data_IF_710007340324
#
_entry.id   IF_710007340324
#
_cell.length_a   1.000
_cell.length_b   1.000
_cell.length_c   1.000
_cell.angle_alpha   90.00
_cell.angle_beta   90.00
_cell.angle_gamma   90.00
#
_symmetry.space_group_name_H-M   'P 1'
#
loop_
_entity.id
_entity.type
_entity.pdbx_description
1 polymer ?
#
# COMPACT_ATOMS: atom_id res chain seq x y z
N UNK A 1 -47.66 -12.93 7.42
CA UNK A 1 -46.82 -12.28 9.13
C UNK A 1 -45.05 -12.60 8.99
N UNK A 2 -44.72 -11.77 9.07
CA UNK A 2 -43.28 -11.83 9.16
C UNK A 2 -42.77 -12.92 10.25
N UNK A 3 -41.83 -13.41 10.04
CA UNK A 3 -41.17 -14.36 10.71
C UNK A 3 -39.62 -13.68 11.30
N UNK A 4 -39.41 -13.66 12.81
CA UNK A 4 -38.22 -13.35 13.41
C UNK A 4 -37.11 -14.69 13.20
N UNK A 5 -35.79 -14.05 12.56
CA UNK A 5 -34.97 -14.56 12.61
C UNK A 5 -34.25 -15.57 13.58
N UNK A 6 -35.03 -15.48 14.07
CA UNK A 6 -34.22 -15.28 15.51
C UNK A 6 -35.35 -17.21 15.65
N UNK A 7 -36.32 -17.11 15.15
CA UNK A 7 -37.17 -18.53 15.19
C UNK A 7 -36.99 -19.05 14.22
N UNK A 8 -36.56 -18.74 12.79
CA UNK A 8 -36.06 -19.77 11.87
C UNK A 8 -34.64 -20.09 12.42
N UNK A 9 -33.84 -19.39 13.40
CA UNK A 9 -32.36 -20.60 13.83
C UNK A 9 -32.85 -21.38 14.42
N UNK A 10 -33.95 -21.48 15.72
CA UNK A 10 -34.31 -21.79 16.75
C UNK A 10 -34.64 -23.37 16.00
N UNK A 11 -35.57 -22.80 14.77
CA UNK A 11 -36.26 -24.26 14.13
C UNK A 11 -35.44 -25.78 13.81
N UNK A 12 -35.69 -26.60 14.54
CA UNK A 12 -34.89 -27.73 14.20
C UNK A 12 -35.46 -28.56 12.82
N UNK A 13 -36.57 -28.31 11.90
CA UNK A 13 -36.76 -28.98 11.25
C UNK A 13 -36.21 -27.73 9.91
N UNK A 14 -35.83 -26.55 10.06
CA UNK A 14 -35.57 -25.70 9.22
C UNK A 14 -35.97 -26.08 7.42
N UNK A 15 -37.49 -25.73 8.17
CA UNK A 15 -38.52 -25.80 7.07
C UNK A 15 -39.79 -25.35 7.46
N UNK A 16 -40.22 -24.03 6.47
CA UNK A 16 -41.28 -23.53 6.40
C UNK A 16 -42.95 -24.03 6.25
N UNK A 17 -44.12 -24.46 6.74
CA UNK A 17 -44.99 -24.94 6.39
C UNK A 17 -46.05 -23.89 6.44
N UNK A 18 -46.95 -24.03 5.38
CA UNK A 18 -47.92 -23.00 4.82
C UNK A 18 -49.07 -24.17 5.18
N UNK A 19 -50.17 -23.75 5.21
CA UNK A 19 -51.65 -24.45 5.50
C UNK A 19 -52.74 -23.45 5.02
N UNK A 20 -53.34 -23.83 4.16
CA UNK A 20 -54.55 -23.28 3.87
C UNK A 20 -55.78 -23.74 3.84
N UNK A 21 -57.01 -23.51 4.77
CA UNK A 21 -58.02 -24.28 5.19
C UNK A 21 -59.14 -23.60 3.95
N UNK A 22 -59.84 -24.55 3.13
CA UNK A 22 -60.76 -23.76 2.66
C UNK A 22 -61.96 -24.33 2.94
N UNK A 23 -63.58 -23.58 3.49
CA UNK A 23 -64.55 -24.32 4.39
C UNK A 23 -65.27 -23.68 3.31
N UNK A 24 -66.21 -24.40 2.68
CA UNK A 24 -67.88 -24.17 2.00
C UNK A 24 -68.90 -23.98 3.20
N UNK A 25 -70.01 -23.11 2.46
CA UNK A 25 -71.00 -22.62 3.21
C UNK A 25 -71.88 -23.77 4.04
N UNK A 26 -71.63 -25.37 3.61
CA UNK A 26 -72.22 -26.24 4.46
C UNK A 26 -70.99 -26.74 5.59
N UNK A 27 -69.83 -25.76 5.48
CA UNK A 27 -68.97 -26.34 6.40
C UNK A 27 -68.05 -27.42 6.41
N UNK A 28 -67.91 -28.12 5.40
CA UNK A 28 -66.53 -29.07 4.80
C UNK A 28 -65.64 -28.04 5.00
N UNK A 29 -64.25 -28.69 5.30
CA UNK A 29 -63.15 -28.39 5.41
C UNK A 29 -62.34 -29.18 4.21
N UNK A 30 -61.45 -28.42 3.68
CA UNK A 30 -60.36 -29.28 3.05
C UNK A 30 -59.11 -28.49 3.37
N UNK A 31 -57.73 -28.73 3.32
CA UNK A 31 -56.38 -28.40 3.75
C UNK A 31 -55.48 -28.72 2.53
N UNK A 32 -54.56 -27.74 2.12
CA UNK A 32 -54.17 -27.21 1.12
C UNK A 32 -52.62 -27.37 1.71
N UNK A 33 -51.24 -27.99 1.83
CA UNK A 33 -50.11 -27.58 2.30
C UNK A 33 -49.31 -27.55 1.42
N UNK A 34 -48.19 -26.67 2.19
CA UNK A 34 -46.89 -27.05 1.35
C UNK A 34 -45.55 -26.50 2.17
N UNK A 35 -44.38 -26.90 1.85
CA UNK A 35 -43.44 -27.04 3.10
C UNK A 35 -42.14 -26.38 1.60
N UNK A 36 -41.77 -25.43 2.59
CA UNK A 36 -40.32 -24.83 2.32
C UNK A 36 -38.94 -25.19 2.94
N UNK A 37 -38.00 -25.90 2.34
CA UNK A 37 -36.83 -25.96 3.16
C UNK A 37 -36.13 -24.71 2.84
N UNK A 38 -35.05 -24.39 4.11
CA UNK A 38 -34.20 -23.22 4.08
C UNK A 38 -33.09 -24.01 4.67
N UNK A 39 -31.70 -23.26 4.62
CA UNK A 39 -30.50 -23.43 5.48
C UNK A 39 -30.00 -22.27 5.76
N UNK A 40 -29.08 -22.40 7.19
CA UNK A 40 -28.88 -21.26 7.89
C UNK A 40 -27.08 -21.53 8.42
N UNK A 41 -26.72 -20.31 7.63
CA UNK A 41 -25.10 -20.01 8.25
C UNK A 41 -24.84 -19.21 8.78
N UNK A 42 -25.04 -18.95 9.89
CA UNK A 42 -24.23 -18.07 10.58
C UNK A 42 -22.44 -18.05 10.77
N UNK A 43 -21.54 -18.53 10.08
CA UNK A 43 -20.26 -19.07 10.57
C UNK A 43 -19.33 -18.46 9.51
N UNK A 44 -18.86 -17.37 9.79
CA UNK A 44 -17.71 -16.55 9.08
C UNK A 44 -16.96 -17.89 8.69
N UNK A 45 -15.71 -17.43 7.58
CA UNK A 45 -15.09 -18.07 7.25
C UNK A 45 -13.92 -17.87 8.28
N UNK A 46 -13.14 -18.98 8.40
CA UNK A 46 -12.19 -19.34 9.41
C UNK A 46 -10.92 -18.60 8.83
N UNK A 47 -10.71 -17.33 9.13
CA UNK A 47 -9.06 -16.82 8.70
C UNK A 47 -8.01 -17.51 9.74
N UNK A 48 -8.19 -18.70 10.21
CA UNK A 48 -7.25 -19.19 10.90
C UNK A 48 -5.95 -19.42 10.01
N UNK A 49 -5.05 -18.75 9.55
CA UNK A 49 -3.74 -18.63 8.57
C UNK A 49 -3.77 -17.90 7.42
N UNK A 50 -4.64 -17.18 7.58
CA UNK A 50 -4.72 -15.81 6.45
C UNK A 50 -4.15 -15.14 7.36
N UNK A 51 -2.92 -14.24 6.34
CA UNK A 51 -2.00 -13.20 6.23
C UNK A 51 -2.07 -12.43 5.50
N UNK A 52 -1.93 -10.94 6.12
CA UNK A 52 -1.84 -10.06 5.18
C UNK A 52 -0.32 -9.26 5.65
N UNK A 53 0.48 -8.46 4.79
CA UNK A 53 1.54 -7.97 4.62
C UNK A 53 1.32 -7.00 3.61
N UNK A 54 1.81 -5.80 4.13
CA UNK A 54 2.13 -4.50 3.78
C UNK A 54 3.60 -4.47 3.30
N UNK A 55 4.21 -4.37 2.17
CA UNK A 55 5.67 -3.87 1.70
C UNK A 55 5.67 -2.98 2.17
N UNK A 56 7.62 -2.44 2.25
CA UNK A 56 7.90 -0.80 2.15
C UNK A 56 6.97 -0.19 1.50
N UNK A 57 6.48 1.34 1.90
CA UNK A 57 6.13 2.40 0.85
C UNK A 57 7.25 2.73 0.30
N UNK A 58 7.04 2.73 -1.41
CA UNK A 58 8.07 2.99 -2.24
C UNK A 58 9.46 1.44 -1.78
N UNK A 59 10.77 2.33 -2.90
CA UNK A 59 11.53 1.29 -2.79
C UNK A 59 12.74 1.33 -1.20
N UNK A 60 12.51 2.57 -0.60
CA UNK A 60 13.38 2.69 0.73
C UNK A 60 12.38 3.07 1.79
N UNK A 61 11.55 2.49 1.56
CA UNK A 61 10.49 3.18 2.48
C UNK A 61 10.02 3.99 3.53
N UNK A 62 10.90 5.27 2.48
CA UNK A 62 10.79 6.74 2.25
C UNK A 62 9.90 7.48 1.55
N UNK A 63 9.01 8.38 1.76
CA UNK A 63 7.95 9.57 0.64
C UNK A 63 8.90 10.35 0.59
N UNK A 64 9.54 10.50 -1.27
CA UNK A 64 10.51 11.77 -1.31
C UNK A 64 9.28 12.73 -1.75
N UNK A 65 10.21 13.70 -2.26
CA UNK A 65 9.31 14.75 -2.96
C UNK A 65 8.83 14.41 -4.28
N UNK A 66 9.64 13.83 -5.16
CA UNK A 66 8.73 13.75 -6.41
C UNK A 66 7.59 12.45 -6.15
N UNK A 67 7.49 11.84 -5.43
CA UNK A 67 6.73 10.51 -5.14
C UNK A 67 5.17 11.55 -4.29
N UNK A 68 5.95 12.60 -3.82
CA UNK A 68 4.59 13.24 -2.53
C UNK A 68 3.21 14.11 -3.67
N UNK A 69 4.13 14.31 -4.67
CA UNK A 69 3.29 14.94 -5.53
C UNK A 69 2.92 13.89 -6.71
N UNK A 70 3.35 12.95 -6.83
CA UNK A 70 2.60 11.67 -7.81
C UNK A 70 1.84 10.36 -7.40
N UNK A 71 1.63 9.48 -7.97
CA UNK A 71 0.72 8.50 -7.80
C UNK A 71 1.76 7.47 -7.25
N UNK A 72 1.69 6.78 -5.71
CA UNK A 72 2.78 6.14 -5.68
C UNK A 72 2.24 4.45 -5.34
N UNK A 73 2.65 3.34 -5.90
CA UNK A 73 1.69 2.11 -6.13
C UNK A 73 2.23 1.27 -4.12
N UNK A 74 1.10 1.24 -3.50
CA UNK A 74 1.52 0.24 -2.26
C UNK A 74 1.33 -1.09 -2.59
N UNK A 75 2.29 -1.92 -1.97
CA UNK A 75 2.40 -3.35 -2.87
C UNK A 75 2.27 -3.88 -1.10
N UNK A 76 1.94 -5.45 -0.81
CA UNK A 76 1.70 -6.65 -0.46
C UNK A 76 1.24 -7.93 -0.65
N UNK A 77 1.57 -8.67 0.30
CA UNK A 77 0.67 -10.10 0.19
C UNK A 77 -0.41 -10.60 1.07
N UNK A 78 -1.43 -10.75 0.62
CA UNK A 78 -2.32 -11.81 1.06
C UNK A 78 -2.53 -13.61 0.75
N UNK A 79 -1.87 -14.20 2.03
CA UNK A 79 -1.93 -15.29 1.62
C UNK A 79 -3.34 -16.10 2.82
N UNK A 80 -3.27 -17.72 2.85
CA UNK A 80 -3.91 -18.13 3.54
C UNK A 80 -5.47 -17.62 3.27
N UNK A 81 -6.11 -17.19 2.00
CA UNK A 81 -7.45 -16.84 1.99
C UNK A 81 -7.94 -18.24 1.89
N UNK A 82 -9.50 -18.32 3.33
CA UNK A 82 -10.51 -19.08 3.31
C UNK A 82 -10.93 -19.60 2.01
N UNK A 83 -11.08 -20.90 1.90
CA UNK A 83 -11.61 -21.94 1.01
C UNK A 83 -13.23 -21.37 0.82
N UNK A 84 -13.83 -21.20 1.80
CA UNK A 84 -15.26 -20.59 1.33
C UNK A 84 -15.56 -19.22 1.23
N UNK A 85 -14.79 -18.17 1.24
CA UNK A 85 -14.70 -17.12 1.04
C UNK A 85 -15.01 -16.59 -0.57
N UNK A 86 -16.24 -16.62 -0.34
CA UNK A 86 -17.13 -16.12 -2.00
C UNK A 86 -16.66 -14.81 -2.37
N UNK A 87 -16.08 -13.58 -1.49
CA UNK A 87 -15.60 -12.61 -1.62
C UNK A 87 -14.43 -12.22 -0.96
N UNK A 88 -13.12 -11.57 -1.62
CA UNK A 88 -12.28 -10.83 -0.38
C UNK A 88 -11.93 -9.67 -1.28
N UNK A 89 -12.17 -8.93 -0.53
CA UNK A 89 -11.48 -7.29 -0.10
C UNK A 89 -10.60 -6.91 0.79
N UNK A 90 -9.11 -6.51 0.04
CA UNK A 90 -8.33 -5.44 0.67
C UNK A 90 -8.57 -4.19 0.74
N UNK A 91 -8.53 -3.48 2.29
CA UNK A 91 -8.22 -1.95 1.80
C UNK A 91 -7.57 -1.28 3.11
N UNK A 92 -6.90 -0.51 2.29
CA UNK A 92 -5.78 0.56 3.04
C UNK A 92 -6.98 1.71 3.38
N UNK A 93 -6.52 2.42 4.49
CA UNK A 93 -6.65 3.46 5.14
C UNK A 93 -5.32 4.63 5.35
N UNK A 94 -5.36 5.59 4.66
CA UNK A 94 -4.44 6.76 4.41
C UNK A 94 -4.96 7.85 4.78
N UNK A 95 -4.57 9.21 5.62
CA UNK A 95 -4.89 10.04 5.53
C UNK A 95 -6.23 9.78 6.24
N UNK A 96 -7.03 9.02 6.71
CA UNK A 96 -8.46 8.97 7.00
C UNK A 96 -8.72 8.39 5.65
N UNK A 97 -8.01 8.26 4.46
CA UNK A 97 -9.06 8.21 2.72
C UNK A 97 -8.75 6.70 2.92
N UNK A 98 -10.01 6.00 2.64
CA UNK A 98 -10.17 4.24 1.91
C UNK A 98 -9.68 4.30 0.74
N UNK A 99 -8.65 3.58 0.62
CA UNK A 99 -7.76 2.41 -0.98
C UNK A 99 -8.33 1.83 -1.35
N UNK A 100 -8.84 0.86 -2.30
CA UNK A 100 -9.22 -0.59 -2.68
C UNK A 100 -7.96 -1.10 -3.47
N UNK A 101 -7.57 -1.90 -2.85
CA UNK A 101 -6.75 -2.59 -3.55
C UNK A 101 -7.14 -3.79 -4.22
N UNK A 102 -6.00 -4.16 -5.55
CA UNK A 102 -6.24 -5.37 -5.99
C UNK A 102 -5.67 -6.45 -5.69
N UNK A 103 -6.08 -8.02 -5.54
CA UNK A 103 -5.54 -8.90 -5.25
C UNK A 103 -5.30 -9.99 -6.22
N UNK A 104 -4.23 -9.97 -6.68
CA UNK A 104 -3.79 -11.24 -7.66
C UNK A 104 -4.11 -12.58 -6.80
N UNK A 105 -5.17 -13.51 -7.09
CA UNK A 105 -5.24 -14.69 -7.06
C UNK A 105 -4.48 -15.68 -7.07
N UNK A 106 -3.75 -15.63 -7.96
CA UNK A 106 -2.60 -16.41 -8.46
C UNK A 106 -1.06 -16.45 -7.48
N UNK A 107 -0.68 -15.33 -7.04
CA UNK A 107 0.37 -15.09 -6.02
C UNK A 107 0.24 -14.49 -4.95
N UNK A 108 -1.31 -13.94 -4.41
CA UNK A 108 -1.74 -13.82 -2.83
C UNK A 108 -1.03 -12.07 -3.11
N UNK A 109 -0.39 -11.59 -3.76
CA UNK A 109 0.45 -10.20 -4.10
C UNK A 109 -1.20 -9.20 -4.47
N UNK A 110 -0.80 -7.94 -3.71
CA UNK A 110 -2.33 -7.23 -3.72
C UNK A 110 -1.39 -5.54 -4.10
N UNK A 111 -1.98 -4.73 -5.09
CA UNK A 111 -1.65 -3.42 -5.18
C UNK A 111 -2.69 -2.34 -4.66
N UNK A 112 -2.25 -1.07 -4.43
CA UNK A 112 -2.92 0.20 -4.41
C UNK A 112 -2.64 1.29 -4.68
N UNK A 113 -2.97 2.15 -6.08
CA UNK A 113 -2.72 3.01 -6.25
C UNK A 113 -3.35 4.37 -5.17
N UNK A 114 -1.92 4.97 -4.75
CA UNK A 114 -2.33 6.01 -3.65
C UNK A 114 -1.92 7.46 -4.36
N UNK A 115 -2.91 8.32 -3.58
CA UNK A 115 -1.97 9.54 -4.01
C UNK A 115 -0.60 10.01 -3.03
N UNK A 116 0.20 10.32 -3.32
CA UNK A 116 1.42 10.51 -2.67
C UNK A 116 1.20 12.08 -1.82
N UNK A 117 0.23 12.87 -2.01
CA UNK A 117 -0.15 13.60 -0.99
C UNK A 117 -1.29 13.52 0.08
N UNK A 118 -1.38 12.20 -0.23
CA UNK A 118 -2.35 11.62 1.18
C UNK A 118 -1.30 10.75 2.10
N UNK A 119 -0.04 10.07 1.29
CA UNK A 119 0.88 9.87 2.30
C UNK A 119 1.52 10.82 3.01
N UNK A 120 1.82 11.80 2.31
CA UNK A 120 2.48 13.28 2.80
C UNK A 120 1.44 14.26 3.90
N UNK A 121 0.41 13.54 4.13
CA UNK A 121 -0.54 14.64 4.47
C UNK A 121 -1.09 14.07 6.17
N UNK A 122 -0.50 12.28 6.04
CA UNK A 122 -0.81 11.19 6.99
C UNK A 122 -0.83 11.61 8.52
N UNK A 123 -0.71 12.31 8.84
CA UNK A 123 -0.27 12.92 10.30
C UNK A 123 0.55 11.72 10.94
N UNK A 124 0.28 10.31 11.22
CA UNK A 124 0.93 9.24 11.76
C UNK A 124 1.70 8.63 10.83
N UNK A 125 2.11 8.59 9.91
CA UNK A 125 2.44 8.02 8.68
C UNK A 125 2.76 6.08 8.47
N UNK A 126 1.45 6.14 8.71
CA UNK A 126 0.74 4.39 9.10
C UNK A 126 -0.09 4.03 8.21
N UNK A 127 -0.05 2.89 7.43
CA UNK A 127 -0.76 2.53 6.42
C UNK A 127 -1.30 1.61 7.12
N UNK A 128 -3.19 1.69 7.67
CA UNK A 128 -3.69 0.60 7.62
C UNK A 128 -4.48 -0.30 6.92
N UNK A 129 -3.82 -1.53 6.79
CA UNK A 129 -4.30 -2.65 5.85
C UNK A 129 -5.50 -3.51 6.34
N UNK A 130 -6.78 -3.83 6.08
CA UNK A 130 -7.72 -4.65 6.37
C UNK A 130 -7.85 -5.79 4.98
N UNK A 131 -7.83 -7.15 5.12
CA UNK A 131 -8.20 -8.07 4.68
C UNK A 131 -9.77 -7.97 4.80
N UNK A 132 -10.80 -8.84 3.90
CA UNK A 132 -11.94 -9.00 4.63
C UNK A 132 -12.69 -10.11 4.12
N UNK A 133 -13.22 -11.04 4.00
CA UNK A 133 -13.49 -12.21 3.72
C UNK A 133 -15.00 -12.56 3.94
N UNK A 134 -15.64 -12.54 3.16
CA UNK A 134 -16.94 -13.17 3.02
C UNK A 134 -17.79 -14.32 2.53
N UNK A 135 -18.45 -15.05 3.21
CA UNK A 135 -19.05 -16.01 2.48
C UNK A 135 -20.36 -15.95 1.48
N UNK A 136 -20.68 -17.21 0.94
CA UNK A 136 -21.87 -17.03 0.16
C UNK A 136 -23.28 -16.60 1.17
N UNK A 137 -23.19 -16.47 2.28
CA UNK A 137 -24.39 -16.34 3.41
C UNK A 137 -24.22 -15.26 3.57
N UNK A 138 -23.00 -14.29 3.43
CA UNK A 138 -22.96 -13.09 3.95
C UNK A 138 -21.92 -12.82 5.03
N UNK A 139 -21.70 -13.85 5.80
CA UNK A 139 -20.70 -13.98 6.97
C UNK A 139 -19.63 -13.69 6.66
N UNK A 140 -18.62 -13.21 8.03
CA UNK A 140 -17.37 -12.28 7.35
C UNK A 140 -16.57 -12.64 8.31
N UNK A 141 -15.06 -12.76 7.80
CA UNK A 141 -14.45 -12.30 9.03
C UNK A 141 -13.03 -11.52 8.43
N UNK A 142 -12.05 -10.97 9.12
CA UNK A 142 -10.99 -10.38 8.66
C UNK A 142 -9.76 -10.38 9.05
N UNK A 143 -8.21 -9.72 8.50
CA UNK A 143 -7.27 -10.03 8.63
C UNK A 143 -6.17 -8.45 8.71
N UNK A 144 -5.68 -7.79 9.87
CA UNK A 144 -5.40 -6.71 9.36
C UNK A 144 -3.90 -6.48 9.28
N UNK A 145 -3.48 -5.75 8.79
CA UNK A 145 -1.53 -5.27 9.49
C UNK A 145 -1.52 -3.88 9.31
N UNK A 146 -0.58 -3.16 9.67
CA UNK A 146 0.07 -2.16 9.51
C UNK A 146 1.43 -1.92 9.12
N UNK A 147 1.62 -0.57 8.34
CA UNK A 147 2.79 -0.08 7.88
C UNK A 147 3.30 1.01 8.35
N UNK A 148 4.07 1.35 9.23
CA UNK A 148 4.90 2.47 9.05
C UNK A 148 6.29 3.02 7.96
N UNK A 149 5.86 4.51 7.75
CA UNK A 149 6.81 4.98 6.83
C UNK A 149 7.63 6.60 7.27
N UNK A 150 8.62 6.79 6.72
CA UNK A 150 9.01 8.09 6.70
C UNK A 150 8.75 8.80 5.61
N UNK A 151 9.00 10.42 5.90
CA UNK A 151 8.58 11.17 4.40
C UNK A 151 10.26 12.25 4.75
N UNK A 152 10.51 12.52 3.60
CA UNK A 152 11.27 13.33 3.46
C UNK A 152 11.39 14.03 1.57
N UNK A 153 10.83 15.03 1.99
CA UNK A 153 10.37 16.24 0.87
C UNK A 153 11.36 17.40 0.75
N UNK A 154 12.91 17.01 1.53
CA UNK A 154 13.48 18.07 1.54
C UNK A 154 14.45 17.54 0.54
N UNK A 155 14.85 18.45 0.05
CA UNK A 155 15.86 18.25 -0.99
C UNK A 155 17.43 18.87 -0.12
N UNK A 156 18.56 18.58 -0.79
CA UNK A 156 19.67 19.06 -0.05
C UNK A 156 20.53 20.27 -0.48
N UNK A 157 21.07 21.12 -0.07
CA UNK A 157 21.74 22.33 -0.49
C UNK A 157 22.57 21.73 -1.69
N UNK A 158 22.71 22.85 -2.23
CA UNK A 158 23.89 23.06 -3.56
C UNK A 158 25.14 22.66 -3.28
N UNK A 159 25.85 21.64 -3.73
CA UNK A 159 27.32 21.04 -3.59
C UNK A 159 28.50 22.42 -3.67
N UNK A 160 29.33 22.29 -2.72
CA UNK A 160 30.02 23.37 -2.68
C UNK A 160 31.79 22.87 -3.16
N UNK A 161 32.12 23.14 -3.92
CA UNK A 161 33.27 22.88 -4.99
C UNK A 161 34.77 23.16 -4.51
N UNK A 162 35.69 22.83 -4.29
CA UNK A 162 36.92 23.74 -3.96
C UNK A 162 37.30 24.01 -5.40
N UNK A 163 37.97 24.78 -5.23
CA UNK A 163 38.97 25.75 -6.44
C UNK A 163 39.09 24.55 -7.32
N UNK A 164 39.06 24.30 -9.08
CA UNK A 164 39.31 23.69 -9.22
C UNK A 164 40.71 23.67 -10.23
N UNK A 165 41.93 23.26 -10.36
CA UNK A 165 43.07 23.13 -11.27
C UNK A 165 42.87 22.04 -12.30
N UNK A 166 44.38 21.83 -13.12
CA UNK A 166 43.93 20.61 -13.80
C UNK A 166 44.84 19.69 -14.01
N UNK A 167 45.14 19.28 -12.41
CA UNK A 167 45.75 18.26 -12.05
C UNK A 167 45.19 17.36 -10.53
N UNK A 168 45.07 18.09 -9.84
CA UNK A 168 44.69 17.68 -8.51
C UNK A 168 42.22 16.92 -8.75
N UNK A 169 42.18 15.83 -7.82
CA UNK A 169 41.52 15.61 -7.85
C UNK A 169 40.57 16.58 -7.28
N UNK A 170 39.21 16.41 -7.74
CA UNK A 170 37.75 17.93 -7.81
C UNK A 170 37.28 17.36 -6.22
N UNK A 171 37.13 18.18 -5.28
CA UNK A 171 36.56 18.12 -4.04
C UNK A 171 35.53 19.21 -3.98
N UNK A 172 35.09 18.80 -2.64
CA UNK A 172 34.15 19.43 -2.60
C UNK A 172 33.44 19.44 -0.91
N UNK A 173 31.78 19.67 -0.45
CA UNK A 173 31.14 19.47 0.42
C UNK A 173 29.78 19.45 -0.19
N UNK A 174 29.26 18.57 0.17
CA UNK A 174 27.74 18.39 0.21
C UNK A 174 27.01 17.70 1.59
N UNK A 175 25.64 17.58 1.55
CA UNK A 175 24.77 16.90 2.57
C UNK A 175 25.61 15.42 3.07
N UNK A 176 25.80 15.25 4.44
CA UNK A 176 26.39 14.26 4.93
C UNK A 176 25.89 13.21 4.71
N UNK A 177 26.19 11.80 4.07
CA UNK A 177 25.58 10.69 3.50
C UNK A 177 24.29 10.68 1.62
N UNK A 178 25.02 12.05 1.50
CA UNK A 178 24.20 12.03 0.22
C UNK A 178 25.29 11.49 -1.17
N UNK A 179 24.25 11.76 -2.21
CA UNK A 179 25.58 10.51 -3.52
C UNK A 179 25.69 12.07 -4.03
N UNK A 180 26.99 12.43 -4.49
CA UNK A 180 27.38 13.73 -5.64
C UNK A 180 27.68 12.77 -6.57
N UNK A 181 26.45 13.40 -7.92
CA UNK A 181 26.62 13.31 -9.49
C UNK A 181 27.91 14.41 -9.84
N UNK A 182 28.82 14.05 -10.36
CA UNK A 182 29.68 15.14 -11.10
C UNK A 182 29.63 15.16 -12.73
N UNK A 183 29.04 15.99 -13.28
CA UNK A 183 28.87 15.64 -14.61
C UNK A 183 30.29 17.10 -15.53
N UNK A 184 31.01 16.16 -16.57
CA UNK A 184 32.26 17.11 -16.81
C UNK A 184 31.94 17.80 -18.17
N UNK A 185 32.43 18.37 -18.55
CA UNK A 185 32.13 19.27 -20.17
C UNK A 185 32.01 18.43 -21.15
N UNK A 186 32.46 17.16 -21.13
CA UNK A 186 32.51 15.71 -22.27
C UNK A 186 31.25 15.10 -22.13
N UNK A 187 30.33 15.36 -21.08
CA UNK A 187 28.70 14.55 -20.81
C UNK A 187 29.17 13.08 -19.63
N UNK A 188 30.17 12.93 -19.73
CA UNK A 188 30.77 12.02 -18.79
C UNK A 188 30.20 12.50 -17.12
N UNK A 189 29.54 11.62 -16.15
CA UNK A 189 29.48 11.97 -15.06
C UNK A 189 30.05 10.69 -14.19
N UNK A 190 30.85 10.89 -12.65
CA UNK A 190 30.72 10.07 -11.46
C UNK A 190 29.76 10.06 -10.32
N UNK A 191 29.61 9.48 -10.01
CA UNK A 191 28.46 9.76 -8.63
C UNK A 191 29.79 9.12 -7.70
N UNK A 192 29.61 10.01 -6.21
CA UNK A 192 30.34 9.33 -5.33
C UNK A 192 30.02 9.95 -3.90
N UNK A 193 29.59 8.89 -2.83
CA UNK A 193 29.11 9.20 -1.83
C UNK A 193 30.22 10.12 -0.80
N UNK A 194 29.27 11.05 -0.26
CA UNK A 194 29.99 12.22 0.55
C UNK A 194 29.95 11.35 2.14
N UNK A 195 31.26 12.01 2.54
CA UNK A 195 31.84 11.71 3.90
C UNK A 195 29.89 11.58 5.63
N UNK A 196 29.72 10.01 5.57
CA UNK A 196 28.08 10.43 6.46
C UNK A 196 28.42 11.57 7.72
N UNK A 197 29.54 12.14 8.13
CA UNK A 197 29.42 12.82 8.94
C UNK A 197 29.73 14.02 8.74
N UNK A 198 30.57 14.41 7.62
CA UNK A 198 31.40 16.09 7.09
C UNK A 198 31.08 16.25 5.85
N UNK A 199 30.02 15.86 5.30
CA UNK A 199 29.57 15.73 3.88
C UNK A 199 30.79 16.18 2.90
N UNK A 200 32.19 15.65 2.95
CA UNK A 200 33.12 15.96 1.97
C UNK A 200 33.26 15.16 1.15
N UNK A 201 33.96 15.08 -0.14
CA UNK A 201 33.62 14.39 -1.17
C UNK A 201 34.78 14.06 -1.95
N UNK A 202 35.50 13.37 -3.11
CA UNK A 202 36.07 14.19 -3.89
C UNK A 202 36.00 12.63 -5.21
N UNK A 203 36.58 13.46 -6.44
CA UNK A 203 36.61 12.18 -7.43
C UNK A 203 37.76 13.05 -8.40
N UNK A 204 38.28 11.36 -9.04
CA UNK A 204 39.59 11.63 -9.83
C UNK A 204 38.98 12.78 -11.52
N UNK A 205 40.38 13.80 -11.26
CA UNK A 205 40.34 14.86 -12.31
C UNK A 205 40.34 13.96 -13.49
N UNK A 206 39.45 14.19 -14.86
CA UNK A 206 39.58 13.49 -16.05
C UNK A 206 40.82 13.63 -16.86
N UNK A 207 41.40 15.28 -16.54
CA UNK A 207 42.13 15.60 -17.27
C UNK A 207 42.04 16.40 -18.29
N UNK A 208 42.23 17.36 -18.87
CA UNK A 208 42.45 18.03 -20.26
C UNK A 208 41.08 19.11 -19.94
N UNK A 209 40.78 19.41 -18.76
CA UNK A 209 40.48 20.57 -18.18
C UNK A 209 40.74 22.00 -18.66
N UNK A 210 40.02 23.03 -19.40
CA UNK A 210 40.23 24.49 -19.88
C UNK A 210 39.92 25.18 -19.01
N UNK A 211 40.29 26.41 -18.56
CA UNK A 211 39.33 27.72 -18.73
C UNK A 211 38.51 27.91 -19.04
N UNK A 212 37.54 28.31 -18.35
CA UNK A 212 35.80 28.56 -19.04
C UNK A 212 34.97 27.43 -18.69
N UNK A 213 36.42 25.73 -18.60
CA UNK A 213 34.92 24.67 -18.54
C UNK A 213 33.81 24.19 -17.18
N UNK A 214 32.68 24.35 -17.69
CA UNK A 214 31.92 24.02 -16.78
C UNK A 214 31.66 22.85 -15.81
N UNK A 215 32.11 22.40 -14.29
CA UNK A 215 31.51 20.82 -14.35
C UNK A 215 30.44 21.01 -13.43
N UNK A 216 29.26 20.39 -13.63
CA UNK A 216 27.71 20.82 -12.87
C UNK A 216 28.17 19.60 -11.83
N UNK A 217 27.78 19.80 -10.40
CA UNK A 217 27.46 18.71 -9.54
C UNK A 217 26.08 19.14 -8.81
N UNK A 218 25.49 18.01 -8.74
CA UNK A 218 24.44 17.52 -8.09
C UNK A 218 24.94 16.52 -6.68
N UNK A 219 23.80 16.94 -5.77
CA UNK A 219 23.93 16.17 -4.68
C UNK A 219 22.63 15.70 -4.97
N UNK A 220 22.00 14.18 -4.34
CA UNK A 220 20.69 13.54 -3.99
C UNK A 220 20.88 13.01 -2.18
N UNK A 221 19.74 13.15 -1.95
CA UNK A 221 19.91 12.54 -0.47
C UNK A 221 20.08 11.18 -0.43
N UNK A 222 19.51 10.66 0.87
CA UNK A 222 18.83 9.27 0.97
C UNK A 222 17.99 8.92 0.26
N UNK A 223 17.05 9.89 0.22
CA UNK A 223 15.45 9.63 -0.13
C UNK A 223 15.15 9.97 -1.11
N UNK A 224 16.30 10.59 -1.79
CA UNK A 224 16.76 10.78 -3.46
C UNK A 224 15.97 12.00 -4.12
N UNK A 225 16.20 12.81 -3.21
CA UNK A 225 15.81 13.99 -3.50
C UNK A 225 17.08 14.81 -3.98
N UNK A 226 16.80 15.62 -5.35
CA UNK A 226 18.37 16.48 -5.76
C UNK A 226 18.07 17.68 -5.37
N UNK A 227 19.29 17.83 -4.81
CA UNK A 227 19.57 19.72 -4.63
C UNK A 227 19.08 20.42 -6.36
N UNK A 228 19.00 21.36 -6.06
CA UNK A 228 19.53 22.25 -7.47
C UNK A 228 20.66 22.52 -7.95
N UNK A 229 20.84 22.61 -9.64
CA UNK A 229 21.53 22.40 -10.34
C UNK A 229 22.42 23.34 -9.95
#
# INVERSE_FOLDING_TARGET
>A
ADVAGSDLLADSDKTIDAKVTFTDAAGNSSNVTDTQVYTVDTTAPDNTGATLAIDAVTADNVLNAAESTSTVKVTGTLTGIPADAATTVVTLVINGVTYTATVDPATGKWTADVAGSDLLADSDKTIDAKATFTDAAGNSSNVTDTQTYNVDVTAPAVPEIDPINGTDPIKGTAEPGSTVTVTFPDGSTVDVETDPTTGEWTVPNPGGLKDGDTIKVIATDPAGNPSAP
#
